data_IF_849117581286
#
_entry.id   IF_849117581286
#
_cell.length_a   1.000
_cell.length_b   1.000
_cell.length_c   1.000
_cell.angle_alpha   90.00
_cell.angle_beta   90.00
_cell.angle_gamma   90.00
#
_symmetry.space_group_name_H-M   'P 1'
#
loop_
_entity.id
_entity.type
_entity.pdbx_description
1 polymer ?
#
# COMPACT_ATOMS: atom_id res chain seq x y z
N UNK A 1 -22.20 4.12 -7.61
CA UNK A 1 -21.63 3.40 -8.34
C UNK A 1 -21.70 2.41 -7.80
N UNK A 2 -20.32 1.44 -8.70
CA UNK A 2 -19.96 -0.14 -8.10
C UNK A 2 -18.59 0.81 -7.07
N UNK A 3 -18.75 0.04 -5.58
CA UNK A 3 -17.59 -0.18 -4.85
C UNK A 3 -16.54 -1.35 -5.24
N UNK A 4 -15.55 -0.94 -5.14
CA UNK A 4 -14.54 -1.85 -5.25
C UNK A 4 -13.63 -2.07 -4.15
N UNK A 5 -13.13 -3.27 -3.79
CA UNK A 5 -11.92 -3.08 -2.90
C UNK A 5 -10.90 -3.39 -3.32
N UNK A 6 -9.48 -2.97 -3.23
CA UNK A 6 -8.21 -3.24 -4.19
C UNK A 6 -7.16 -3.72 -3.18
N UNK A 7 -6.59 -4.86 -3.56
CA UNK A 7 -5.26 -5.27 -2.67
C UNK A 7 -4.40 -5.82 -3.43
N UNK A 8 -3.23 -5.40 -3.16
CA UNK A 8 -2.25 -5.94 -3.38
C UNK A 8 -1.39 -6.76 -2.20
N UNK A 9 -0.70 -7.62 -2.49
CA UNK A 9 -0.07 -8.82 -1.87
C UNK A 9 1.10 -9.03 -2.53
N UNK A 10 2.39 -9.47 -1.12
CA UNK A 10 3.51 -9.68 -1.98
C UNK A 10 4.47 -9.99 -0.77
N UNK A 11 5.36 -10.91 -1.13
CA UNK A 11 6.55 -11.19 -0.20
C UNK A 11 7.87 -10.35 -0.17
N UNK A 12 8.86 -10.59 1.38
CA UNK A 12 9.65 -10.18 1.28
C UNK A 12 10.70 -11.76 2.01
N UNK A 13 11.93 -11.72 2.08
CA UNK A 13 12.38 -12.99 2.98
C UNK A 13 11.74 -13.12 4.65
N UNK A 14 11.21 -14.62 4.36
CA UNK A 14 10.48 -15.17 5.68
C UNK A 14 9.48 -14.10 5.93
N UNK A 15 8.80 -13.27 5.49
CA UNK A 15 7.32 -12.52 5.47
C UNK A 15 6.59 -12.10 4.39
N UNK A 16 5.30 -11.62 4.96
CA UNK A 16 4.31 -11.23 3.78
C UNK A 16 3.97 -10.04 3.87
N UNK A 17 4.03 -9.03 3.25
CA UNK A 17 2.84 -7.85 2.98
C UNK A 17 1.52 -7.40 2.30
N UNK A 18 0.85 -6.40 3.06
CA UNK A 18 0.19 -6.29 2.04
C UNK A 18 -0.72 -5.16 2.39
N UNK A 19 -1.49 -4.02 1.17
CA UNK A 19 -2.09 -3.31 1.49
C UNK A 19 -3.32 -2.93 0.47
N UNK A 20 -3.85 -1.73 0.70
CA UNK A 20 -5.20 -2.09 -0.27
C UNK A 20 -6.23 -0.55 0.27
N UNK A 21 -7.00 -0.49 -0.99
CA UNK A 21 -7.42 0.79 -1.13
C UNK A 21 -9.20 -0.05 -1.68
N UNK A 22 -10.17 1.73 -0.95
CA UNK A 22 -11.23 1.34 -2.05
C UNK A 22 -11.43 2.12 -3.14
N UNK A 23 -12.05 1.97 -4.31
CA UNK A 23 -12.94 3.04 -5.04
C UNK A 23 -14.40 2.77 -5.52
N UNK A 24 -14.70 3.58 -5.83
CA UNK A 24 -15.85 3.64 -6.77
C UNK A 24 -15.95 4.58 -8.40
N UNK A 25 -16.84 3.43 -8.87
CA UNK A 25 -16.31 3.57 -10.12
C UNK A 25 -17.70 3.27 -11.18
N UNK A 26 -17.82 3.49 -12.21
CA UNK A 26 -19.24 3.01 -13.21
C UNK A 26 -18.92 1.48 -14.03
N UNK A 27 -17.44 1.13 -13.73
CA UNK A 27 -17.35 0.19 -14.61
C UNK A 27 -17.19 -1.23 -14.14
N UNK A 28 -16.83 -2.31 -14.82
CA UNK A 28 -17.55 -4.02 -14.29
C UNK A 28 -16.31 -3.98 -13.58
N UNK A 29 -16.19 -5.62 -13.05
CA UNK A 29 -15.22 -5.90 -12.06
C UNK A 29 -13.96 -5.42 -12.79
N UNK A 30 -13.71 -6.30 -14.08
CA UNK A 30 -12.88 -6.58 -15.04
C UNK A 30 -11.98 -5.30 -15.10
N UNK A 31 -12.81 -4.09 -15.45
CA UNK A 31 -12.24 -2.79 -15.88
C UNK A 31 -11.56 -1.87 -14.90
N UNK A 32 -12.21 -2.15 -13.53
CA UNK A 32 -11.96 -1.94 -11.94
C UNK A 32 -10.82 -2.41 -11.80
N UNK A 33 -10.47 -4.36 -12.18
CA UNK A 33 -9.51 -4.98 -11.94
C UNK A 33 -8.25 -3.82 -13.22
N UNK A 34 -8.51 -4.19 -13.91
CA UNK A 34 -7.44 -3.62 -15.16
C UNK A 34 -6.66 -2.23 -14.71
N UNK A 35 -7.76 -1.55 -14.25
CA UNK A 35 -7.44 0.36 -13.46
C UNK A 35 -6.26 -0.31 -12.16
N UNK A 36 -6.33 -1.18 -11.82
CA UNK A 36 -6.05 -1.24 -10.47
C UNK A 36 -4.51 -1.62 -10.91
N UNK A 37 -4.63 -2.71 -11.82
CA UNK A 37 -3.36 -3.21 -12.26
C UNK A 37 -2.20 -2.50 -12.60
N UNK A 38 -2.75 -1.10 -13.89
CA UNK A 38 -2.31 -0.36 -14.27
C UNK A 38 -1.86 0.76 -13.16
N UNK A 39 -2.86 1.02 -12.33
CA UNK A 39 -1.85 2.04 -11.22
C UNK A 39 -1.29 1.29 -10.38
N UNK A 40 -0.88 0.53 -9.91
CA UNK A 40 -0.07 -0.50 -9.34
C UNK A 40 1.25 -0.35 -10.44
N UNK A 41 1.39 -0.44 -11.43
CA UNK A 41 2.29 -0.29 -12.22
C UNK A 41 3.03 0.74 -12.53
N UNK A 42 2.04 1.93 -12.40
CA UNK A 42 2.67 3.20 -12.11
C UNK A 42 3.54 3.92 -10.94
N UNK A 43 2.94 2.99 -9.44
CA UNK A 43 3.19 3.35 -8.34
C UNK A 43 4.95 2.69 -8.38
N UNK A 44 4.94 1.27 -8.89
CA UNK A 44 6.32 0.37 -8.98
C UNK A 44 6.95 0.86 -9.68
N UNK A 45 6.68 1.24 -11.08
CA UNK A 45 7.68 0.78 -11.99
C UNK A 45 8.70 2.08 -11.99
N UNK A 46 9.88 2.27 -12.00
CA UNK A 46 10.83 3.58 -12.38
C UNK A 46 10.29 4.38 -10.89
N UNK A 47 9.96 3.96 -10.03
CA UNK A 47 9.59 4.72 -9.12
C UNK A 47 9.48 4.24 -7.43
N UNK A 48 8.46 3.55 -6.82
CA UNK A 48 8.59 2.94 -5.75
C UNK A 48 9.75 1.61 -5.67
N UNK A 49 9.87 0.69 -7.06
CA UNK A 49 11.15 0.03 -7.03
C UNK A 49 12.31 0.32 -6.84
N UNK A 50 12.70 1.65 -7.21
CA UNK A 50 14.02 1.75 -6.93
C UNK A 50 14.72 2.41 -5.19
N UNK A 51 13.10 2.35 -4.58
CA UNK A 51 13.84 2.67 -3.08
C UNK A 51 13.13 1.13 -1.82
N UNK A 52 12.92 -0.31 -3.13
CA UNK A 52 12.66 -1.36 -2.64
C UNK A 52 13.97 -2.55 -2.74
N UNK A 53 13.83 -3.33 -2.00
CA UNK A 53 15.10 -4.28 -2.31
C UNK A 53 14.35 -5.07 -3.07
N UNK A 54 15.43 -5.40 -3.89
CA UNK A 54 15.45 -6.55 -4.73
C UNK A 54 14.76 -8.26 -4.44
N UNK A 55 14.85 -8.50 -2.98
CA UNK A 55 14.11 -9.28 -2.55
C UNK A 55 12.54 -9.49 -2.09
N UNK A 56 12.12 -7.73 -2.41
CA UNK A 56 10.67 -7.77 -2.04
C UNK A 56 9.85 -7.63 -3.62
N UNK A 57 9.10 -8.43 -3.46
CA UNK A 57 8.11 -9.02 -4.48
C UNK A 57 6.46 -8.43 -4.87
N UNK A 58 5.95 -7.99 -5.44
CA UNK A 58 4.34 -8.23 -5.80
C UNK A 58 4.01 -9.59 -6.54
N UNK A 59 3.47 -10.22 -5.48
CA UNK A 59 2.23 -11.61 -5.77
C UNK A 59 1.37 -11.78 -6.90
N UNK A 60 0.21 -11.10 -5.97
CA UNK A 60 -1.05 -10.66 -6.55
C UNK A 60 -1.68 -9.40 -6.22
N UNK A 61 -1.87 -9.25 -7.36
CA UNK A 61 -3.29 -8.19 -7.47
C UNK A 61 -4.83 -8.18 -7.31
N UNK A 62 -5.45 -7.77 -6.83
CA UNK A 62 -6.54 -7.84 -6.77
C UNK A 62 -8.17 -6.87 -6.32
N UNK A 63 -8.97 -7.33 -7.09
CA UNK A 63 -10.37 -6.31 -6.56
C UNK A 63 -11.15 -7.61 -6.57
N UNK A 64 -12.30 -6.52 -5.72
CA UNK A 64 -13.57 -7.31 -5.33
C UNK A 64 -14.32 -6.15 -5.62
N UNK A 65 -15.54 -6.71 -6.05
CA UNK A 65 -16.91 -5.77 -5.72
C UNK A 65 -17.48 -6.27 -4.20
N UNK A 66 -17.87 -5.04 -3.85
CA UNK A 66 -18.49 -5.05 -2.24
C UNK A 66 -19.79 -4.32 -2.52
N UNK A 67 -20.51 -4.69 -1.96
CA UNK A 67 -22.06 -4.47 -1.26
C UNK A 67 -21.70 -3.57 0.08
N UNK A 68 -21.70 -2.50 -0.65
CA UNK A 68 -21.78 -1.23 0.13
C UNK A 68 -22.45 -0.91 1.24
N UNK A 69 -23.83 -1.44 1.41
CA UNK A 69 -24.70 -1.12 2.50
C UNK A 69 -24.29 -2.46 3.88
N UNK A 70 -23.75 -4.00 3.13
CA UNK A 70 -23.08 -5.13 4.14
C UNK A 70 -21.95 -5.16 4.54
N UNK A 71 -21.08 -4.28 3.57
CA UNK A 71 -19.67 -4.51 3.43
C UNK A 71 -19.29 -5.92 2.81
N UNK A 72 -20.36 -6.60 2.60
CA UNK A 72 -20.30 -8.07 1.44
C UNK A 72 -19.55 -7.84 0.31
N UNK A 73 -18.39 -9.34 0.22
CA UNK A 73 -17.92 -8.92 -0.96
C UNK A 73 -18.89 -10.44 -2.01
N UNK A 74 -19.40 -9.25 -3.12
CA UNK A 74 -20.09 -10.18 -4.08
C UNK A 74 -19.08 -11.09 -5.49
N UNK A 75 -18.33 -10.70 -5.75
CA UNK A 75 -16.99 -11.52 -6.56
C UNK A 75 -15.83 -10.73 -6.35
N UNK A 76 -14.73 -11.64 -6.96
CA UNK A 76 -13.46 -11.32 -7.11
C UNK A 76 -12.62 -11.46 -8.08
N UNK A 77 -12.04 -11.16 -8.79
CA UNK A 77 -10.81 -10.97 -9.95
C UNK A 77 -9.90 -10.76 -9.03
N UNK A 78 -8.64 -11.51 -9.27
CA UNK A 78 -6.79 -11.64 -9.19
C UNK A 78 -6.12 -11.92 -10.24
N UNK A 79 -4.90 -11.59 -10.61
CA UNK A 79 -4.17 -11.80 -11.04
C UNK A 79 -2.52 -11.63 -10.80
N UNK A 80 -1.42 -12.51 -11.07
CA UNK A 80 -0.40 -12.61 -10.44
C UNK A 80 0.61 -11.33 -11.08
N UNK A 81 1.64 -10.73 -9.77
CA UNK A 81 2.46 -9.76 -10.59
C UNK A 81 4.03 -10.16 -10.83
N UNK A 82 4.40 -9.42 -11.44
CA UNK A 82 6.32 -9.87 -11.40
C UNK A 82 6.54 -8.77 -11.10
N UNK A 83 6.23 -7.78 -10.70
CA UNK A 83 6.44 -6.36 -9.90
C UNK A 83 7.79 -6.36 -9.05
N UNK A 84 9.06 -6.06 -8.83
CA UNK A 84 10.06 -6.59 -7.78
C UNK A 84 10.51 -4.98 -7.67
N UNK A 85 11.48 -5.24 -6.31
CA UNK A 85 12.30 -3.86 -5.74
C UNK A 85 13.49 -3.98 -7.19
N UNK A 86 14.41 -2.92 -7.21
CA UNK A 86 15.30 -3.31 -8.32
C UNK A 86 16.23 -2.83 -7.94
N UNK A 87 16.02 -1.83 -5.68
CA UNK A 87 17.30 -1.79 -4.97
C UNK A 87 18.26 -2.75 -4.71
N UNK A 88 19.50 -3.10 -4.85
CA UNK A 88 20.21 -4.09 -3.96
C UNK A 88 20.75 -3.62 -2.94
N UNK A 89 19.91 -2.68 -2.61
CA UNK A 89 20.33 -2.26 -1.04
C UNK A 89 20.03 -2.88 0.49
N UNK A 90 20.13 -3.17 1.41
CA UNK A 90 19.65 -3.81 2.82
C UNK A 90 18.75 -3.10 2.91
N UNK A 91 17.42 -3.84 3.32
CA UNK A 91 16.13 -3.70 3.55
C UNK A 91 15.93 -2.99 5.16
N UNK A 92 15.05 -2.13 5.17
CA UNK A 92 14.74 -2.03 6.79
C UNK A 92 14.14 -3.19 7.49
N UNK A 93 14.05 -3.52 8.62
CA UNK A 93 13.35 -4.48 9.18
C UNK A 93 12.02 -4.36 9.02
N UNK A 94 11.39 -5.95 8.84
CA UNK A 94 10.32 -5.87 8.27
C UNK A 94 9.15 -5.20 9.27
N UNK A 95 9.06 -5.21 10.86
CA UNK A 95 8.43 -4.38 11.47
C UNK A 95 8.58 -2.48 11.40
N UNK A 96 9.13 -2.18 10.43
CA UNK A 96 9.76 -0.95 10.04
C UNK A 96 8.53 -0.49 8.90
N UNK A 97 7.64 0.33 8.97
CA UNK A 97 7.10 0.63 7.56
C UNK A 97 6.60 2.31 7.42
N UNK A 98 6.61 2.64 5.97
CA UNK A 98 6.29 4.35 6.09
C UNK A 98 4.81 3.93 5.88
N UNK A 99 3.95 4.96 6.28
CA UNK A 99 2.90 5.39 5.98
C UNK A 99 2.64 6.00 5.20
N UNK A 100 1.45 5.58 3.77
CA UNK A 100 0.72 6.63 3.37
C UNK A 100 -0.52 7.10 4.04
N UNK A 101 -0.48 8.60 4.31
CA UNK A 101 -2.28 9.09 4.41
C UNK A 101 -2.75 9.52 4.05
N UNK A 102 -4.42 9.25 3.50
CA UNK A 102 -5.61 9.56 2.90
C UNK A 102 -6.09 10.58 3.64
N UNK A 103 -6.58 12.02 3.25
CA UNK A 103 -7.23 12.79 3.59
C UNK A 103 -8.66 12.57 2.70
N UNK A 104 -9.96 13.42 3.64
CA UNK A 104 -11.25 13.65 2.83
C UNK A 104 -11.30 15.04 2.81
N UNK A 105 -12.19 15.47 2.71
CA UNK A 105 -12.94 16.83 3.50
C UNK A 105 -13.83 16.91 4.54
N UNK A 106 -13.76 15.60 5.09
CA UNK A 106 -13.68 15.45 6.90
C UNK A 106 -12.76 15.39 7.53
N UNK A 107 -13.01 16.81 8.18
CA UNK A 107 -11.54 17.00 9.24
C UNK A 107 -11.75 16.19 10.78
N UNK A 108 -12.89 14.88 10.75
CA UNK A 108 -12.52 14.21 11.47
C UNK A 108 -11.71 13.02 11.21
N UNK A 109 -11.58 11.82 12.46
CA UNK A 109 -10.66 11.25 12.08
C UNK A 109 -11.36 9.76 11.40
N UNK A 110 -12.59 9.91 11.32
CA UNK A 110 -12.99 9.29 9.94
C UNK A 110 -12.88 9.27 8.50
N UNK A 111 -12.52 10.48 8.04
CA UNK A 111 -12.14 11.47 7.26
C UNK A 111 -10.54 10.73 7.07
N UNK A 112 -10.05 9.97 7.73
CA UNK A 112 -8.65 9.59 7.35
C UNK A 112 -8.51 8.18 7.10
N UNK A 113 -7.62 8.07 6.34
CA UNK A 113 -7.04 6.39 5.92
C UNK A 113 -5.69 6.38 5.89
N UNK A 114 -5.20 5.29 5.84
CA UNK A 114 -3.58 5.01 5.69
C UNK A 114 -3.24 3.41 5.16
N UNK A 115 -2.54 3.48 4.75
CA UNK A 115 -1.42 2.08 3.68
C UNK A 115 -0.66 2.37 4.68
N UNK A 116 -0.19 1.08 4.44
CA UNK A 116 1.05 1.30 5.22
C UNK A 116 2.52 0.16 3.92
N UNK A 117 3.39 0.86 3.11
CA UNK A 117 4.15 0.10 2.73
C UNK A 117 5.16 -0.43 3.12
N UNK A 118 5.56 -1.48 1.65
CA UNK A 118 6.41 -2.97 2.12
C UNK A 118 7.86 -1.99 2.30
N UNK A 119 8.54 -3.20 2.89
CA UNK A 119 9.65 -2.55 3.84
C UNK A 119 10.78 -1.76 3.17
N UNK A 120 10.82 -0.79 3.09
CA UNK A 120 12.13 0.46 1.63
C UNK A 120 13.29 -0.24 2.57
N UNK A 121 14.23 0.04 1.68
CA UNK A 121 15.70 0.11 1.61
C UNK A 121 16.11 1.34 2.46
N UNK A 122 17.15 0.87 3.69
CA UNK A 122 17.75 1.77 4.76
C UNK A 122 18.58 2.82 4.30
N UNK A 123 18.86 2.75 2.87
CA UNK A 123 19.53 3.72 2.19
C UNK A 123 18.68 5.10 1.67
N UNK A 124 16.91 5.06 1.69
CA UNK A 124 15.87 5.81 2.13
C UNK A 124 15.85 6.62 3.54
N UNK A 125 16.74 6.20 4.80
CA UNK A 125 17.10 6.84 6.19
C UNK A 125 18.21 7.94 5.86
N UNK A 126 17.74 9.10 6.82
CA UNK A 126 18.52 10.47 6.88
C UNK A 126 18.36 10.44 8.41
N UNK A 127 19.21 10.80 9.58
CA UNK A 127 19.31 10.40 10.44
C UNK A 127 18.21 9.66 11.25
N UNK A 128 18.27 8.63 11.05
CA UNK A 128 17.00 7.56 11.31
C UNK A 128 15.38 8.46 11.11
N UNK A 129 15.53 9.28 10.18
CA UNK A 129 14.12 9.22 9.42
C UNK A 129 13.99 9.18 8.32
N UNK A 130 12.97 8.90 6.96
CA UNK A 130 12.87 9.07 5.54
C UNK A 130 13.22 10.28 5.25
N UNK A 131 14.51 9.88 4.46
CA UNK A 131 14.80 11.38 3.94
C UNK A 131 13.94 12.04 2.78
N UNK A 132 14.15 13.13 2.36
CA UNK A 132 13.34 13.57 1.96
C UNK A 132 12.56 13.33 0.51
N UNK A 133 14.06 12.87 -0.35
CA UNK A 133 14.33 12.23 -1.64
C UNK A 133 13.47 11.01 -1.81
N UNK A 134 13.19 10.09 -0.69
CA UNK A 134 12.64 8.78 -0.52
C UNK A 134 11.27 9.49 -0.32
N UNK A 135 10.70 10.55 0.20
CA UNK A 135 9.97 10.70 0.41
C UNK A 135 9.29 11.67 -1.10
N UNK A 136 9.69 12.50 -1.72
CA UNK A 136 9.73 12.58 -2.86
C UNK A 136 9.46 11.72 -3.92
N UNK A 137 9.75 10.69 -3.79
CA UNK A 137 9.51 9.18 -4.83
C UNK A 137 8.40 9.00 -4.53
N UNK A 138 7.93 8.76 -3.12
CA UNK A 138 6.44 7.75 -2.32
C UNK A 138 5.33 9.07 -3.39
N UNK A 139 5.67 9.72 -2.72
CA UNK A 139 4.62 11.52 -3.36
C UNK A 139 4.13 11.10 -5.03
N UNK A 140 5.29 11.29 -5.68
CA UNK A 140 5.02 11.40 -7.07
C UNK A 140 4.40 9.47 -7.56
N UNK A 141 4.84 8.44 -7.22
CA UNK A 141 4.71 7.85 -7.52
C UNK A 141 2.89 6.96 -7.28
N UNK A 142 3.07 7.99 -5.92
CA UNK A 142 1.12 7.85 -5.32
C UNK A 142 0.30 8.77 -6.65
N UNK A 143 1.02 10.09 -7.01
CA UNK A 143 0.10 10.80 -7.74
C UNK A 143 -0.05 10.15 -9.13
N UNK A 144 1.05 9.40 -9.69
CA UNK A 144 0.85 8.71 -10.92
C UNK A 144 -0.01 7.43 -10.82
N UNK A 145 -0.15 6.99 -9.91
CA UNK A 145 -1.41 5.94 -9.58
C UNK A 145 -2.76 6.05 -9.70
N UNK A 146 -2.79 8.04 -8.81
CA UNK A 146 -4.16 8.08 -8.89
C UNK A 146 -4.31 8.88 -10.01
N UNK A 147 -3.59 9.23 -10.72
CA UNK A 147 -3.65 9.64 -12.58
C UNK A 147 -4.22 7.83 -12.90
N UNK A 148 -3.85 7.44 -13.31
CA UNK A 148 -4.09 5.86 -13.55
C UNK A 148 -5.79 5.59 -13.13
N UNK A 149 -5.72 5.67 -11.74
CA UNK A 149 -6.82 5.21 -11.35
C UNK A 149 -8.20 6.34 -12.32
N UNK A 150 -7.91 7.58 -12.31
CA UNK A 150 -8.64 8.43 -12.52
C UNK A 150 -9.44 7.98 -14.42
N UNK A 151 -8.05 7.60 -15.04
CA UNK A 151 -7.96 7.06 -16.86
C UNK A 151 -9.18 6.05 -16.63
N UNK A 152 -8.87 4.97 -15.41
CA UNK A 152 -9.71 3.67 -15.30
C UNK A 152 -11.50 4.52 -15.19
N UNK A 153 -11.64 5.63 -14.44
CA UNK A 153 -12.83 6.01 -14.30
C UNK A 153 -13.18 5.22 -12.65
N UNK A 154 -11.94 5.41 -11.72
CA UNK A 154 -12.11 5.24 -10.04
C UNK A 154 -11.69 6.25 -9.33
N UNK A 155 -12.75 6.20 -8.59
CA UNK A 155 -12.61 7.83 -7.65
C UNK A 155 -11.86 6.86 -6.23
N UNK A 156 -10.69 6.72 -5.55
CA UNK A 156 -10.37 6.40 -4.27
C UNK A 156 -11.53 7.03 -3.27
N UNK A 157 -11.96 5.99 -2.70
CA UNK A 157 -12.49 5.88 -1.07
C UNK A 157 -12.02 5.75 0.05
N UNK A 158 -12.51 6.82 1.08
CA UNK A 158 -12.30 5.98 2.52
C UNK A 158 -14.08 5.43 2.79
N UNK A 159 -14.19 4.12 3.02
CA UNK A 159 -14.98 3.16 3.48
C UNK A 159 -15.61 3.11 4.68
N UNK A 160 -16.40 3.97 5.37
CA UNK A 160 -16.38 3.52 7.04
C UNK A 160 -17.32 2.23 7.08
N UNK A 161 -16.53 1.03 7.98
CA UNK A 161 -16.90 -0.07 8.46
C UNK A 161 -17.93 0.33 9.34
N UNK A 162 -18.09 0.85 10.07
CA UNK A 162 -19.38 0.68 10.95
C UNK A 162 -20.86 1.96 10.54
N UNK A 163 -20.55 2.74 9.87
CA UNK A 163 -21.48 3.41 8.82
C UNK A 163 -21.91 3.24 7.48
N UNK A 164 -21.24 2.37 6.76
CA UNK A 164 -21.05 2.06 5.36
C UNK A 164 -21.22 3.09 4.50
N UNK A 165 -20.21 4.34 4.81
CA UNK A 165 -20.41 5.42 4.16
C UNK A 165 -19.11 5.20 3.52
N UNK A 166 -19.20 6.09 1.82
CA UNK A 166 -18.31 6.22 1.15
C UNK A 166 -17.51 8.21 1.54
N UNK A 167 -16.25 7.97 1.33
CA UNK A 167 -16.10 9.24 1.48
C UNK A 167 -14.51 9.55 0.63
N UNK A 168 -14.46 10.52 -0.49
CA UNK A 168 -13.88 10.95 -1.31
C UNK A 168 -12.86 11.45 -0.60
N UNK A 169 -11.74 10.73 -1.50
CA UNK A 169 -10.17 11.15 -0.86
C UNK A 169 -9.87 12.02 -1.92
N UNK A 170 -9.45 13.63 -0.89
CA UNK A 170 -9.15 14.44 -1.39
C UNK A 170 -7.47 14.93 -1.11
N UNK A 171 -6.99 14.01 -0.94
CA UNK A 171 -5.40 14.09 -0.48
C UNK A 171 -4.50 13.28 0.24
N UNK A 172 -3.71 13.30 0.62
CA UNK A 172 -2.68 12.93 1.61
C UNK A 172 -1.24 13.40 1.73
N UNK A 173 -0.32 12.45 2.48
CA UNK A 173 0.69 13.15 2.80
C UNK A 173 2.04 11.52 3.17
N UNK A 174 3.12 11.53 2.76
CA UNK A 174 3.73 10.48 3.68
C UNK A 174 4.57 11.37 4.95
N UNK A 175 4.38 10.44 6.26
CA UNK A 175 5.02 10.76 7.09
C UNK A 175 7.19 10.79 6.98
N UNK A 176 7.75 11.46 7.44
CA UNK A 176 8.95 11.19 7.85
C UNK A 176 9.57 9.99 8.83
N UNK A 177 8.66 10.02 9.61
CA UNK A 177 8.65 9.04 10.74
C UNK A 177 8.37 8.00 10.22
N UNK A 178 9.38 6.32 10.89
CA UNK A 178 9.30 5.12 10.34
C UNK A 178 7.90 4.55 11.25
N UNK A 179 6.98 3.85 11.28
CA UNK A 179 5.82 3.42 11.63
C UNK A 179 6.33 1.86 11.87
N UNK A 180 5.55 1.28 12.95
CA UNK A 180 5.83 -0.31 12.85
C UNK A 180 4.47 -1.10 12.27
N UNK A 181 4.91 -1.72 11.28
CA UNK A 181 3.42 -2.26 10.42
C UNK A 181 3.00 -3.17 11.81
N UNK A 182 1.71 -2.81 11.88
CA UNK A 182 1.26 -3.87 12.97
C UNK A 182 0.25 -5.02 12.34
N UNK A 183 1.39 -6.02 11.73
CA UNK A 183 0.60 -7.71 11.77
C UNK A 183 1.46 -8.14 12.90
N UNK A 184 0.37 -9.62 13.58
CA UNK A 184 1.32 -10.48 14.09
C UNK A 184 2.52 -11.33 13.69
N UNK A 185 3.92 -11.13 13.54
CA UNK A 185 5.02 -11.20 13.16
C UNK A 185 4.99 -12.74 12.41
N UNK A 186 4.95 -13.37 11.38
CA UNK A 186 4.61 -14.96 11.85
C UNK A 186 5.72 -15.99 12.34
N UNK A 187 5.88 -15.84 13.69
CA UNK A 187 6.53 -16.76 14.53
C UNK A 187 8.13 -16.74 14.21
N UNK A 188 8.36 -15.99 13.63
CA UNK A 188 10.25 -15.68 13.34
C UNK A 188 10.87 -16.01 14.85
N UNK A 189 11.70 -17.37 14.98
CA UNK A 189 12.01 -17.77 16.01
C UNK A 189 13.51 -16.68 15.75
N UNK A 190 13.29 -16.17 16.81
CA UNK A 190 15.18 -15.01 17.19
C UNK A 190 16.21 -16.05 17.77
N UNK A 191 17.25 -16.02 16.97
CA UNK A 191 18.73 -16.67 17.29
C UNK A 191 19.22 -15.09 18.14
N UNK A 192 19.27 -15.53 19.70
CA UNK A 192 19.87 -15.15 20.58
C UNK A 192 21.33 -15.47 21.00
N UNK A 193 22.48 -14.44 21.38
CA UNK A 193 23.13 -14.48 21.41
C UNK A 193 22.96 -14.11 23.04
N UNK A 194 24.02 -15.05 23.60
CA UNK A 194 24.29 -14.86 25.39
C UNK A 194 25.09 -13.31 25.55
N UNK A 195 24.69 -12.53 26.31
CA UNK A 195 25.32 -11.62 27.17
C UNK A 195 26.24 -12.74 27.88
N UNK A 196 27.86 -12.70 28.08
CA UNK A 196 28.52 -12.92 29.00
C UNK A 196 29.03 -11.94 29.62
N UNK A 197 28.51 -11.44 30.95
CA UNK A 197 29.26 -10.67 31.63
C UNK A 197 30.73 -10.62 32.23
N UNK A 198 31.28 -9.82 32.40
CA UNK A 198 32.49 -9.73 33.13
C UNK A 198 32.62 -10.60 34.14
#
# INVERSE_FOLDING_TARGET
MALFHHRITGASPGESWSFGLYTEGAGTLEAAQAGWVAAQAAIWTDALDAIVSTEVTVEELSTATITQATAGQIARVAEGSALAGVSASQMLPFQCAVSVSFTTQSATRAGRGRLYLPPLVASTLDDGRISSAAQAIIVSAFNDGWGALATAGLSPQIYGRTSHTLTPVTGGNVGDVIDTQRRRRNKLIEVRSLLTPP
#
